data_IF_331755883106
#
_entry.id   IF_331755883106
#
_cell.length_a   1.000
_cell.length_b   1.000
_cell.length_c   1.000
_cell.angle_alpha   90.00
_cell.angle_beta   90.00
_cell.angle_gamma   90.00
#
_symmetry.space_group_name_H-M   'P 1'
#
loop_
_entity.id
_entity.type
_entity.pdbx_description
1 polymer ?
#
# COMPACT_ATOMS: atom_id res chain seq x y z
N UNK A 1 8.62 -7.13 -13.01
CA UNK A 1 9.66 -7.00 -14.17
C UNK A 1 10.94 -7.11 -13.82
N UNK A 2 11.25 -8.36 -14.05
CA UNK A 2 12.73 -9.01 -14.11
C UNK A 2 13.45 -8.29 -15.27
N UNK A 3 14.80 -7.35 -14.88
CA UNK A 3 15.46 -7.44 -16.12
C UNK A 3 16.18 -8.35 -16.97
N UNK A 4 15.81 -7.96 -18.37
CA UNK A 4 16.39 -8.82 -18.65
C UNK A 4 17.66 -8.78 -19.67
N UNK A 5 17.96 -7.60 -19.75
CA UNK A 5 19.28 -6.72 -20.41
C UNK A 5 19.36 -5.22 -21.15
N UNK A 6 19.73 -5.51 -22.17
CA UNK A 6 19.40 -3.57 -22.50
C UNK A 6 19.59 -3.98 -24.55
N UNK A 7 18.55 -3.30 -25.00
CA UNK A 7 18.93 -2.98 -26.38
C UNK A 7 19.84 -1.99 -26.42
N UNK A 8 21.14 -2.78 -27.53
CA UNK A 8 22.59 -1.78 -27.67
C UNK A 8 21.91 -1.44 -28.76
N UNK A 9 20.83 -1.16 -29.40
CA UNK A 9 20.78 -0.97 -31.07
C UNK A 9 19.97 0.83 -30.54
N UNK A 10 18.64 1.10 -29.26
CA UNK A 10 18.38 1.68 -29.40
C UNK A 10 19.64 2.81 -27.96
N UNK A 11 20.10 1.76 -27.20
CA UNK A 11 20.98 1.94 -26.07
C UNK A 11 22.42 3.76 -26.37
N UNK A 12 22.00 4.79 -25.96
CA UNK A 12 22.62 5.87 -26.35
C UNK A 12 23.80 5.54 -25.56
N UNK A 13 23.98 4.80 -24.30
CA UNK A 13 25.15 4.74 -23.15
C UNK A 13 25.38 5.73 -22.09
N UNK A 14 23.67 6.57 -21.74
CA UNK A 14 24.06 8.07 -21.06
C UNK A 14 24.04 7.71 -19.68
N UNK A 15 24.40 6.35 -19.73
CA UNK A 15 24.77 5.53 -18.15
C UNK A 15 23.61 5.90 -16.80
N UNK A 16 22.51 6.69 -16.90
CA UNK A 16 21.54 6.62 -15.99
C UNK A 16 21.09 5.73 -15.31
N UNK A 17 20.80 4.43 -16.23
CA UNK A 17 20.41 3.21 -15.16
C UNK A 17 21.41 2.85 -14.37
N UNK A 18 22.63 2.54 -14.45
CA UNK A 18 23.90 2.66 -13.63
C UNK A 18 24.08 3.78 -12.26
N UNK A 19 23.81 5.07 -12.51
CA UNK A 19 23.74 5.71 -11.70
C UNK A 19 22.72 5.24 -10.88
N UNK A 20 21.49 5.47 -11.24
CA UNK A 20 20.39 5.24 -10.17
C UNK A 20 20.40 3.58 -9.70
N UNK A 21 20.85 2.73 -10.13
CA UNK A 21 20.92 1.41 -10.00
C UNK A 21 22.12 1.09 -9.22
N UNK A 22 22.35 0.67 -7.79
CA UNK A 22 23.31 0.54 -6.49
C UNK A 22 23.72 -0.51 -7.04
N UNK A 23 23.54 -1.58 -7.65
CA UNK A 23 23.41 -3.31 -7.52
C UNK A 23 24.13 -3.68 -8.82
N UNK A 24 23.43 -3.53 -9.76
CA UNK A 24 22.82 -4.59 -10.88
C UNK A 24 23.18 -3.88 -12.18
N UNK A 25 23.44 -2.97 -12.53
CA UNK A 25 23.91 -2.06 -13.56
C UNK A 25 25.73 -2.03 -13.50
N UNK A 26 26.72 -2.19 -14.47
CA UNK A 26 28.04 -2.39 -14.54
C UNK A 26 28.63 -1.48 -15.71
N UNK A 27 29.60 -0.54 -16.19
CA UNK A 27 30.55 -0.03 -16.82
C UNK A 27 31.91 -1.52 -17.31
N UNK A 28 31.02 -2.00 -18.73
CA UNK A 28 32.09 -2.74 -19.59
C UNK A 28 33.32 -1.16 -19.90
N UNK A 29 34.83 -1.64 -19.45
CA UNK A 29 35.82 -1.02 -19.80
C UNK A 29 36.20 -0.91 -20.95
N UNK A 30 36.32 -2.10 -21.98
CA UNK A 30 36.60 -2.28 -22.94
C UNK A 30 35.96 -1.41 -24.07
N UNK A 31 34.72 -1.39 -23.90
CA UNK A 31 34.09 -0.65 -25.17
C UNK A 31 32.94 0.35 -24.47
N UNK A 32 33.19 0.93 -23.13
CA UNK A 32 32.11 1.63 -22.15
C UNK A 32 30.80 2.04 -22.25
N UNK A 33 30.30 0.93 -22.65
CA UNK A 33 28.97 0.22 -22.81
C UNK A 33 28.77 -0.30 -21.56
N UNK A 34 27.43 -0.15 -20.94
CA UNK A 34 26.51 -0.26 -19.66
C UNK A 34 25.92 -1.64 -20.25
N UNK A 35 26.18 -2.42 -19.06
CA UNK A 35 25.25 -3.99 -19.04
C UNK A 35 24.59 -4.04 -17.50
N UNK A 36 23.64 -4.80 -17.67
CA UNK A 36 23.12 -5.89 -16.47
C UNK A 36 23.65 -6.57 -16.28
N UNK A 37 23.55 -7.57 -14.94
CA UNK A 37 23.87 -9.08 -14.37
C UNK A 37 23.69 -9.05 -12.85
N UNK A 38 22.93 -9.70 -12.76
CA UNK A 38 22.31 -10.18 -11.69
C UNK A 38 22.51 -11.77 -11.20
N UNK A 39 23.64 -12.04 -11.23
CA UNK A 39 23.74 -13.39 -10.57
C UNK A 39 23.73 -14.10 -9.28
N UNK A 40 23.45 -12.91 -8.57
CA UNK A 40 23.13 -13.40 -7.11
C UNK A 40 21.63 -13.20 -6.61
N UNK A 41 20.98 -12.91 -8.08
CA UNK A 41 19.21 -12.62 -8.00
C UNK A 41 19.19 -11.49 -6.34
N UNK A 42 19.55 -10.50 -6.66
CA UNK A 42 19.50 -9.83 -5.78
C UNK A 42 18.53 -7.86 -6.34
N UNK A 43 18.22 -7.94 -7.80
CA UNK A 43 17.78 -7.13 -7.97
C UNK A 43 16.45 -6.78 -7.21
N UNK A 44 15.89 -5.80 -6.83
CA UNK A 44 14.81 -5.58 -5.97
C UNK A 44 13.57 -5.28 -6.99
N UNK A 45 13.54 -5.10 -8.51
CA UNK A 45 12.70 -4.99 -9.24
C UNK A 45 12.33 -3.81 -9.27
N UNK A 46 12.43 -2.74 -9.10
CA UNK A 46 12.17 -1.56 -8.38
C UNK A 46 11.98 -0.63 -9.68
N UNK A 47 11.75 -1.32 -10.98
CA UNK A 47 11.52 -0.31 -12.53
C UNK A 47 12.73 0.75 -12.55
N UNK A 48 13.24 1.00 -11.15
CA UNK A 48 14.14 2.51 -11.82
C UNK A 48 14.48 3.06 -12.93
N UNK A 49 15.58 1.70 -13.19
CA UNK A 49 16.38 2.23 -14.47
C UNK A 49 15.41 1.85 -15.82
N UNK A 50 14.29 1.46 -15.80
CA UNK A 50 13.46 1.42 -16.98
C UNK A 50 12.81 3.00 -17.13
N UNK A 51 12.48 3.40 -15.75
CA UNK A 51 11.79 5.10 -15.75
C UNK A 51 13.09 6.20 -16.21
N UNK A 52 14.11 6.21 -15.98
CA UNK A 52 15.36 6.77 -16.10
C UNK A 52 15.89 6.40 -17.43
N UNK A 53 15.42 5.59 -18.12
CA UNK A 53 16.32 5.27 -19.73
C UNK A 53 15.54 6.38 -20.63
N UNK A 54 16.29 7.04 -21.22
CA UNK A 54 15.82 8.31 -22.19
C UNK A 54 15.23 7.79 -23.83
N UNK A 55 15.93 6.17 -23.90
CA UNK A 55 15.84 5.78 -24.85
C UNK A 55 14.79 4.15 -25.04
N UNK A 56 14.14 3.78 -23.72
CA UNK A 56 13.42 2.84 -23.25
C UNK A 56 14.54 2.07 -23.91
N UNK A 57 15.79 1.32 -23.34
CA UNK A 57 16.49 0.45 -24.11
C UNK A 57 16.85 -0.38 -22.82
N UNK A 58 16.41 -0.66 -22.09
CA UNK A 58 15.89 -1.42 -21.14
C UNK A 58 15.09 -2.47 -21.21
N UNK A 59 15.40 -3.62 -21.10
CA UNK A 59 14.45 -4.78 -21.64
C UNK A 59 13.81 -5.72 -20.43
N UNK A 60 12.87 -5.92 -20.22
CA UNK A 60 12.36 -6.87 -19.02
C UNK A 60 11.04 -7.44 -19.51
N UNK A 61 10.77 -8.80 -18.64
CA UNK A 61 9.75 -9.61 -19.13
C UNK A 61 8.68 -8.72 -18.31
N UNK A 62 7.72 -8.50 -19.32
CA UNK A 62 6.84 -7.86 -19.42
C UNK A 62 5.32 -9.24 -18.77
N UNK A 63 4.39 -8.79 -18.18
CA UNK A 63 3.28 -9.17 -17.47
C UNK A 63 2.15 -8.73 -17.83
N UNK A 64 1.99 -8.30 -19.06
CA UNK A 64 0.83 -8.25 -19.84
C UNK A 64 0.27 -7.03 -19.54
N UNK A 65 1.07 -5.93 -18.98
CA UNK A 65 0.11 -4.36 -19.26
C UNK A 65 1.13 -3.50 -19.90
N UNK A 66 0.75 -2.65 -21.07
CA UNK A 66 1.08 -1.73 -21.47
C UNK A 66 2.26 -0.82 -20.93
N UNK A 67 3.40 -0.76 -21.19
CA UNK A 67 4.65 0.25 -20.89
C UNK A 67 4.58 1.50 -20.27
N UNK A 68 4.12 1.43 -18.94
CA UNK A 68 3.47 2.46 -18.02
C UNK A 68 4.47 3.79 -18.55
N UNK A 69 3.88 4.72 -18.89
CA UNK A 69 4.16 5.97 -19.53
C UNK A 69 3.87 7.17 -18.51
N UNK A 70 5.17 7.65 -17.18
CA UNK A 70 4.05 8.70 -16.31
C UNK A 70 4.51 10.41 -16.99
N UNK A 71 3.97 10.06 -18.08
CA UNK A 71 3.61 11.35 -19.37
C UNK A 71 3.11 12.72 -18.57
N UNK A 72 3.82 13.71 -18.41
CA UNK A 72 3.44 14.74 -17.78
C UNK A 72 3.74 15.18 -16.17
N UNK A 73 4.72 13.85 -15.14
CA UNK A 73 5.35 13.98 -14.41
C UNK A 73 6.94 14.72 -14.86
N UNK A 74 7.05 15.70 -14.57
CA UNK A 74 8.50 16.31 -14.97
C UNK A 74 9.18 16.68 -13.30
N UNK A 75 7.74 17.27 -12.76
CA UNK A 75 8.20 18.01 -11.37
C UNK A 75 6.83 17.42 -10.38
N UNK A 76 7.44 16.94 -9.47
CA UNK A 76 6.76 16.31 -8.84
C UNK A 76 5.79 17.27 -7.66
N UNK A 77 6.72 19.01 -7.39
CA UNK A 77 6.01 20.15 -6.53
C UNK A 77 5.14 20.78 -7.45
N UNK A 78 5.24 20.94 -8.78
CA UNK A 78 4.43 21.10 -9.72
C UNK A 78 3.00 20.94 -9.71
N UNK A 79 3.23 19.13 -9.60
CA UNK A 79 1.90 18.30 -9.68
C UNK A 79 0.75 18.34 -8.38
N UNK A 80 1.51 18.38 -7.57
CA UNK A 80 1.06 18.83 -6.15
C UNK A 80 1.77 19.97 -4.64
N UNK A 81 1.69 21.03 -5.23
CA UNK A 81 2.61 21.99 -4.26
C UNK A 81 1.94 21.98 -2.97
N UNK A 82 3.08 22.45 -2.35
CA UNK A 82 3.22 22.05 -1.17
C UNK A 82 1.69 22.65 -0.17
N UNK A 83 1.45 24.00 -0.48
CA UNK A 83 0.44 24.43 0.83
C UNK A 83 -0.75 23.53 0.32
N UNK A 84 -1.24 22.91 -0.81
CA UNK A 84 -1.98 22.47 -0.89
C UNK A 84 -1.56 20.91 -0.16
N UNK A 85 -0.87 20.13 -0.59
CA UNK A 85 -0.93 19.22 0.15
C UNK A 85 -0.71 19.27 1.69
N UNK A 86 -0.16 20.26 2.13
CA UNK A 86 -0.59 20.80 3.78
C UNK A 86 -1.55 21.07 4.33
N UNK A 87 -3.11 21.74 3.54
CA UNK A 87 -3.91 21.74 3.76
C UNK A 87 -4.70 20.56 3.93
N UNK A 88 -4.32 19.92 2.73
CA UNK A 88 -4.90 18.18 2.59
C UNK A 88 -4.14 17.14 4.11
N UNK A 89 -3.03 17.03 3.90
CA UNK A 89 -2.92 16.45 5.27
C UNK A 89 -3.40 16.74 6.17
N UNK A 90 -3.43 18.22 6.87
CA UNK A 90 -3.89 18.54 8.05
C UNK A 90 -5.49 18.47 8.39
N UNK A 91 -6.05 18.36 7.60
CA UNK A 91 -7.50 18.53 6.91
C UNK A 91 -7.97 16.93 7.54
N UNK A 92 -6.94 15.84 7.18
CA UNK A 92 -7.24 14.70 7.19
C UNK A 92 -7.97 13.90 9.16
N UNK A 93 -8.68 13.28 9.01
CA UNK A 93 -9.15 12.98 10.62
C UNK A 93 -9.98 11.45 10.18
N UNK A 94 -9.87 10.78 11.27
CA UNK A 94 -10.64 9.24 11.03
C UNK A 94 -11.87 9.65 11.32
N UNK A 95 -13.02 9.31 10.33
CA UNK A 95 -14.46 9.41 10.09
C UNK A 95 -15.02 8.20 11.19
N UNK A 96 -15.72 8.34 11.67
CA UNK A 96 -16.07 7.15 12.63
C UNK A 96 -17.92 6.82 12.71
N UNK A 97 -18.48 7.95 11.37
CA UNK A 97 -19.71 8.33 10.94
C UNK A 97 -20.16 7.91 9.62
N UNK A 98 -20.60 6.57 9.35
CA UNK A 98 -20.45 6.37 7.76
C UNK A 98 -22.00 6.25 7.20
N UNK A 99 -22.36 6.58 5.95
CA UNK A 99 -23.57 6.31 5.41
C UNK A 99 -23.52 5.27 5.24
N UNK A 100 -24.75 4.52 5.01
CA UNK A 100 -25.55 3.41 4.67
C UNK A 100 -25.22 2.85 3.07
N UNK A 101 -24.78 4.10 2.64
CA UNK A 101 -24.51 3.87 1.19
C UNK A 101 -22.72 3.18 0.58
N UNK A 102 -23.22 1.94 -0.39
CA UNK A 102 -22.31 1.75 -0.42
C UNK A 102 -21.69 1.93 -1.52
N UNK A 103 -20.00 2.07 -1.35
CA UNK A 103 -19.14 3.24 -2.33
C UNK A 103 -18.88 2.13 -4.01
N UNK A 104 -19.15 2.00 -4.91
CA UNK A 104 -18.80 1.87 -6.48
C UNK A 104 -17.22 0.71 -6.22
N UNK A 105 -17.70 -0.16 -6.61
CA UNK A 105 -16.32 -0.80 -6.72
C UNK A 105 -15.09 0.01 -7.67
N UNK A 106 -15.28 0.42 -8.74
CA UNK A 106 -14.53 1.22 -9.53
C UNK A 106 -13.80 2.38 -8.65
N UNK A 107 -14.25 2.95 -7.46
CA UNK A 107 -13.88 3.75 -6.74
C UNK A 107 -13.46 3.30 -5.73
N UNK A 108 -13.14 1.79 -4.86
CA UNK A 108 -12.71 1.08 -4.03
C UNK A 108 -11.31 0.61 -5.16
N UNK A 109 -11.45 0.23 -6.28
CA UNK A 109 -10.17 0.22 -7.41
C UNK A 109 -8.99 0.93 -6.96
N UNK A 110 -10.19 2.26 -7.08
CA UNK A 110 -8.38 3.35 -7.06
C UNK A 110 -8.39 3.59 -5.91
N UNK A 111 -9.10 3.19 -4.76
CA UNK A 111 -8.03 3.41 -3.59
C UNK A 111 -6.70 2.16 -3.34
N UNK A 112 -7.56 0.91 -4.14
CA UNK A 112 -6.21 -0.37 -4.25
C UNK A 112 -5.36 0.18 -4.66
N UNK A 113 -5.30 0.85 -6.01
CA UNK A 113 -4.32 1.20 -6.80
C UNK A 113 -3.23 1.95 -6.50
N UNK A 114 -3.29 3.20 -5.76
CA UNK A 114 -2.95 3.79 -4.94
C UNK A 114 -2.26 3.07 -3.76
N UNK A 115 -2.50 2.29 -3.22
CA UNK A 115 -2.03 1.50 -1.89
C UNK A 115 -1.16 0.49 -2.28
N UNK A 116 -1.16 0.23 -3.74
CA UNK A 116 -0.24 -0.58 -3.79
C UNK A 116 0.80 0.13 -4.32
N UNK A 117 1.20 1.38 -4.62
CA UNK A 117 2.26 2.12 -4.89
C UNK A 117 3.12 2.26 -3.70
N UNK A 118 2.63 2.00 -2.38
CA UNK A 118 3.04 2.46 -1.16
C UNK A 118 4.50 1.45 -1.30
N UNK A 119 5.91 1.98 -0.75
CA UNK A 119 6.98 1.56 -0.79
C UNK A 119 6.98 0.28 0.39
N UNK A 120 7.84 -0.65 0.27
CA UNK A 120 8.06 -1.33 1.04
C UNK A 120 9.33 -1.95 1.28
N UNK A 121 9.89 -2.37 2.48
CA UNK A 121 11.17 -2.92 2.82
C UNK A 121 11.76 -3.50 1.30
N UNK A 122 12.53 -3.54 0.94
CA UNK A 122 13.48 -4.35 -0.46
C UNK A 122 12.52 -3.98 -1.72
N UNK A 123 11.15 -3.36 -1.61
CA UNK A 123 10.45 -3.61 -2.63
C UNK A 123 9.92 -5.23 -2.70
N UNK A 124 9.50 -5.91 -1.84
CA UNK A 124 9.41 -7.23 -1.43
C UNK A 124 7.62 -7.53 -2.01
N UNK A 125 6.67 -6.66 -0.96
CA UNK A 125 5.48 -5.90 -1.56
C UNK A 125 4.81 -7.83 -1.73
N UNK A 126 4.50 -8.06 -0.53
CA UNK A 126 4.06 -9.49 0.29
C UNK A 126 2.87 -9.24 1.07
N UNK A 127 2.30 -7.80 0.94
CA UNK A 127 0.87 -7.80 1.46
C UNK A 127 -0.48 -8.06 0.69
N UNK A 128 -0.94 -8.60 1.12
CA UNK A 128 -1.88 -9.18 0.33
C UNK A 128 -3.65 -7.86 0.99
N UNK A 129 -4.67 -7.70 -0.11
CA UNK A 129 -5.99 -6.33 0.25
C UNK A 129 -6.94 -7.67 0.04
N UNK A 130 -8.06 -7.48 1.35
CA UNK A 130 -9.16 -7.73 1.44
C UNK A 130 -10.22 -6.82 1.46
N UNK A 131 -10.95 -6.57 0.84
CA UNK A 131 -11.91 -5.67 0.59
C UNK A 131 -13.64 -6.56 1.20
N UNK A 132 -14.27 -6.72 2.20
CA UNK A 132 -15.45 -6.90 2.62
C UNK A 132 -16.49 -6.01 2.55
N UNK A 133 -17.39 -5.83 2.13
CA UNK A 133 -18.70 -5.44 2.24
C UNK A 133 -19.63 -6.19 2.87
N UNK A 134 -19.84 -7.28 2.94
CA UNK A 134 -20.85 -8.29 3.80
C UNK A 134 -21.12 -7.85 4.88
N UNK A 135 -22.05 -7.17 5.03
CA UNK A 135 -22.51 -6.41 6.61
C UNK A 135 -22.41 -7.68 7.85
N UNK A 136 -22.78 -9.13 7.76
CA UNK A 136 -23.40 -10.25 8.39
C UNK A 136 -21.77 -10.72 9.13
N UNK A 137 -20.91 -11.05 7.46
CA UNK A 137 -19.01 -11.31 7.84
C UNK A 137 -18.70 -9.75 8.89
N UNK A 138 -19.01 -8.97 8.34
CA UNK A 138 -18.17 -7.78 9.32
C UNK A 138 -18.83 -8.15 10.65
N UNK A 139 -19.85 -7.55 10.67
CA UNK A 139 -20.31 -7.96 12.44
C UNK A 139 -19.83 -9.46 13.61
N UNK A 140 -19.69 -10.71 12.28
CA UNK A 140 -18.92 -11.64 12.97
C UNK A 140 -17.36 -11.29 13.48
N UNK A 141 -16.85 -10.79 12.42
CA UNK A 141 -15.48 -10.04 12.78
C UNK A 141 -15.03 -9.28 14.09
N UNK A 142 -16.44 -8.05 14.18
CA UNK A 142 -16.79 -7.48 15.09
C UNK A 142 -16.87 -7.94 16.60
N UNK A 143 -17.85 -9.01 16.38
CA UNK A 143 -18.18 -9.52 17.98
C UNK A 143 -17.03 -10.12 18.10
N UNK A 144 -16.39 -10.92 17.19
CA UNK A 144 -15.04 -11.92 17.73
C UNK A 144 -13.68 -10.79 17.88
N UNK A 145 -13.82 -10.08 17.65
CA UNK A 145 -12.57 -8.91 18.25
C UNK A 145 -12.47 -8.57 19.36
N UNK A 146 -14.03 -7.97 19.61
CA UNK A 146 -14.72 -7.29 20.87
C UNK A 146 -14.38 -8.19 22.18
N UNK A 147 -15.16 -9.91 21.77
CA UNK A 147 -14.87 -10.71 22.56
C UNK A 147 -13.55 -11.15 22.98
N UNK A 148 -12.20 -11.12 21.71
CA UNK A 148 -11.09 -11.39 22.08
C UNK A 148 -9.96 -10.36 22.83
N UNK A 149 -10.58 -9.14 22.77
CA UNK A 149 -9.91 -8.46 23.37
C UNK A 149 -10.19 -8.43 25.03
N UNK A 150 -11.47 -8.49 25.18
CA UNK A 150 -12.04 -8.66 26.93
C UNK A 150 -11.92 -9.73 27.63
N UNK A 151 -11.09 -11.07 27.02
CA UNK A 151 -10.41 -11.77 27.47
C UNK A 151 -9.34 -11.86 28.42
N UNK A 152 -8.67 -10.60 27.46
CA UNK A 152 -7.46 -10.19 28.33
C UNK A 152 -7.96 -8.94 29.57
N UNK A 153 -6.98 -9.40 30.24
CA UNK A 153 -7.64 -8.42 32.05
C UNK A 153 -7.49 -7.08 31.24
N UNK A 154 -6.15 -6.75 30.65
CA UNK A 154 -5.90 -5.39 30.67
C UNK A 154 -6.84 -4.70 29.74
N UNK A 155 -6.64 -5.36 28.65
CA UNK A 155 -7.46 -4.96 27.28
C UNK A 155 -9.43 -4.82 27.90
N UNK A 156 -9.25 -5.47 28.78
CA UNK A 156 -10.87 -5.51 29.50
C UNK A 156 -11.20 -4.27 30.36
N UNK A 157 -10.32 -4.04 31.28
CA UNK A 157 -10.09 -3.07 32.06
C UNK A 157 -10.15 -1.40 31.75
N UNK A 158 -9.92 -1.54 30.32
CA UNK A 158 -9.50 -0.30 29.34
C UNK A 158 -11.03 0.13 28.70
N UNK A 159 -11.37 -1.12 28.16
CA UNK A 159 -12.48 -1.09 27.04
C UNK A 159 -13.54 -1.88 27.12
N UNK A 160 -14.03 -2.73 28.38
CA UNK A 160 -15.40 -3.16 28.32
C UNK A 160 -16.27 -1.95 28.04
N UNK A 161 -16.24 -0.96 29.08
CA UNK A 161 -17.27 0.19 29.06
C UNK A 161 -17.39 0.97 27.65
N UNK A 162 -16.31 1.07 27.34
CA UNK A 162 -16.13 1.31 25.84
C UNK A 162 -17.16 0.78 24.50
N UNK A 163 -16.86 -0.64 24.87
CA UNK A 163 -17.51 -1.65 23.66
C UNK A 163 -19.30 -1.76 24.66
N UNK A 164 -19.18 -1.34 25.37
CA UNK A 164 -20.45 -1.38 25.72
C UNK A 164 -21.04 -0.20 25.59
N UNK A 165 -21.37 0.64 25.42
CA UNK A 165 -21.42 1.91 24.77
C UNK A 165 -21.12 1.99 23.58
N UNK A 166 -20.64 1.29 22.51
CA UNK A 166 -20.65 1.37 20.82
C UNK A 166 -21.66 0.50 20.73
N UNK A 167 -21.64 -0.58 21.27
CA UNK A 167 -23.01 -1.60 21.19
C UNK A 167 -24.49 -1.07 21.22
N UNK A 168 -24.71 0.03 21.93
CA UNK A 168 -26.08 0.69 21.43
C UNK A 168 -26.16 2.03 20.70
N UNK A 169 -24.83 2.22 19.98
CA UNK A 169 -24.91 2.98 18.97
C UNK A 169 -24.25 2.23 17.91
N UNK A 170 -23.86 1.38 17.69
CA UNK A 170 -23.32 0.62 16.27
C UNK A 170 -24.09 -0.73 16.22
N UNK A 171 -24.59 -1.20 14.62
CA UNK A 171 -24.53 -2.86 14.45
C UNK A 171 -22.98 -3.15 14.82
N UNK A 172 -22.27 -2.99 13.78
CA UNK A 172 -21.15 -3.37 13.82
C UNK A 172 -20.18 -2.29 14.98
N UNK A 173 -19.64 -2.43 15.84
CA UNK A 173 -19.38 -1.26 16.66
C UNK A 173 -18.01 -1.29 16.79
N UNK A 174 -17.78 -2.28 16.10
CA UNK A 174 -15.39 -2.05 15.90
C UNK A 174 -15.47 -1.24 14.73
N UNK A 175 -16.27 -1.36 13.72
CA UNK A 175 -16.22 -0.83 12.42
C UNK A 175 -16.94 0.72 12.21
N UNK A 176 -17.81 0.75 13.52
CA UNK A 176 -18.60 2.25 13.34
C UNK A 176 -19.90 1.68 12.08
N UNK A 177 -20.28 0.71 11.99
CA UNK A 177 -21.23 0.30 10.60
C UNK A 177 -20.39 0.80 9.63
N UNK A 178 -19.31 0.74 9.03
CA UNK A 178 -18.62 1.47 7.93
C UNK A 178 -19.54 0.85 6.99
N UNK A 179 -19.65 0.99 5.92
CA UNK A 179 -20.28 -0.10 4.30
C UNK A 179 -19.18 -0.90 3.82
N UNK A 180 -17.64 -1.33 4.02
CA UNK A 180 -16.71 -1.61 3.82
C UNK A 180 -15.37 -1.58 4.50
N UNK A 181 -14.68 -2.89 4.82
CA UNK A 181 -13.54 -2.63 5.71
C UNK A 181 -12.52 -3.01 4.92
N UNK A 182 -11.47 -2.55 4.71
CA UNK A 182 -10.31 -2.65 3.64
C UNK A 182 -9.13 -3.49 4.59
N UNK A 183 -9.16 -5.04 4.91
CA UNK A 183 -8.02 -5.83 5.57
C UNK A 183 -6.60 -5.98 4.80
N UNK A 184 -5.40 -5.26 4.86
CA UNK A 184 -4.36 -5.54 4.85
C UNK A 184 -3.49 -6.52 5.91
N UNK A 185 -2.87 -7.36 4.97
CA UNK A 185 -1.93 -8.31 5.90
C UNK A 185 -0.47 -8.31 5.29
N UNK A 186 0.03 -9.44 5.79
CA UNK A 186 1.72 -9.60 5.06
C UNK A 186 1.79 -11.36 5.60
N UNK A 187 1.98 -11.52 4.47
CA UNK A 187 2.74 -13.29 4.65
C UNK A 187 4.08 -12.96 5.30
N UNK A 188 4.96 -12.25 5.31
CA UNK A 188 6.63 -11.66 5.68
C UNK A 188 5.85 -11.93 7.45
N UNK A 189 6.55 -12.98 7.90
CA UNK A 189 7.16 -13.27 9.67
C UNK A 189 8.13 -12.20 9.72
N UNK A 190 7.87 -10.90 9.57
CA UNK A 190 8.88 -10.24 10.18
C UNK A 190 8.27 -8.71 10.81
N UNK A 191 9.07 -8.37 11.82
CA UNK A 191 7.99 -6.87 12.23
C UNK A 191 8.46 -5.88 11.45
N UNK A 192 8.74 -6.16 10.22
CA UNK A 192 9.05 -5.13 8.93
C UNK A 192 7.42 -4.94 8.46
N UNK A 193 6.38 -6.23 8.84
CA UNK A 193 5.50 -6.11 8.10
C UNK A 193 4.46 -5.29 8.47
N UNK A 194 4.35 -4.77 9.65
CA UNK A 194 3.01 -3.50 10.24
C UNK A 194 4.02 -2.13 9.98
N UNK A 195 5.20 -2.17 10.00
CA UNK A 195 5.65 -0.79 8.93
C UNK A 195 4.99 -0.78 7.85
N UNK A 196 5.16 -1.85 6.96
CA UNK A 196 4.94 -2.06 5.51
C UNK A 196 3.28 -1.60 5.13
N UNK A 197 2.76 -2.27 6.10
CA UNK A 197 1.23 -1.96 6.46
C UNK A 197 0.49 -0.97 6.81
N UNK A 198 1.35 -0.63 7.55
CA UNK A 198 1.06 1.54 8.08
C UNK A 198 1.55 2.40 7.34
N UNK A 199 2.26 1.94 5.96
CA UNK A 199 2.49 3.41 5.02
C UNK A 199 1.18 2.83 4.22
N UNK A 200 1.22 1.44 3.92
CA UNK A 200 0.35 0.83 2.49
C UNK A 200 -1.45 1.86 3.07
N UNK A 201 -1.92 1.68 4.00
CA UNK A 201 -2.52 2.36 5.02
C UNK A 201 -2.85 3.73 4.74
N UNK A 202 -1.94 4.13 5.05
CA UNK A 202 -1.52 5.52 4.45
C UNK A 202 -1.96 6.40 3.41
N UNK A 203 -1.56 5.30 2.59
CA UNK A 203 -1.66 5.67 1.18
C UNK A 203 -2.83 6.09 0.80
N UNK A 204 -3.60 4.74 1.07
CA UNK A 204 -5.12 4.05 0.80
C UNK A 204 -5.40 5.64 2.11
N UNK A 205 -5.28 5.63 2.57
CA UNK A 205 -6.65 7.01 3.37
C UNK A 205 -6.35 7.83 2.98
N UNK A 206 -4.93 8.71 2.02
CA UNK A 206 -5.15 9.88 1.20
C UNK A 206 -5.70 9.68 0.33
N UNK A 207 -5.47 8.28 -0.60
CA UNK A 207 -6.47 8.09 -1.60
C UNK A 207 -8.19 8.09 -1.59
N UNK A 208 -8.30 7.40 -0.60
CA UNK A 208 -9.96 7.60 -0.08
C UNK A 208 -9.82 9.08 -0.03
N UNK A 209 -9.41 9.93 0.87
CA UNK A 209 -10.37 11.28 0.94
C UNK A 209 -9.67 11.83 -0.26
N UNK A 210 -9.28 12.25 -1.33
CA UNK A 210 -9.10 12.77 -2.47
C UNK A 210 -10.22 11.82 -3.16
N UNK A 211 -10.70 11.09 -2.89
CA UNK A 211 -11.88 10.49 -3.64
C UNK A 211 -13.33 11.24 -2.98
N UNK A 212 -13.19 11.91 -1.42
CA UNK A 212 -14.23 12.06 -0.92
C UNK A 212 -14.70 11.39 -0.13
N UNK A 213 -14.02 10.52 0.45
CA UNK A 213 -14.41 9.19 1.33
C UNK A 213 -13.83 9.79 2.69
N UNK A 214 -14.87 8.96 3.61
CA UNK A 214 -14.21 8.74 4.73
C UNK A 214 -13.99 7.78 5.33
N UNK A 215 -12.35 7.34 5.98
CA UNK A 215 -11.85 6.37 6.47
C UNK A 215 -11.21 6.51 7.86
N UNK A 216 -11.29 5.63 8.50
CA UNK A 216 -10.22 5.29 10.04
C UNK A 216 -9.73 4.63 10.30
N UNK A 217 -8.38 4.09 10.85
CA UNK A 217 -7.82 2.69 10.93
C UNK A 217 -8.40 2.44 12.17
N UNK A 218 -8.05 0.80 11.63
CA UNK A 218 -8.73 0.02 13.15
C UNK A 218 -7.83 -0.69 14.18
N UNK A 219 -7.37 -0.17 15.17
CA UNK A 219 -6.19 -0.90 15.71
C UNK A 219 -6.50 -2.06 16.91
N UNK A 220 -8.01 -1.99 16.89
CA UNK A 220 -8.24 -3.43 17.67
C UNK A 220 -8.53 -4.24 17.12
N UNK A 221 -8.58 -4.56 15.50
CA UNK A 221 -8.41 -5.41 14.78
C UNK A 221 -7.05 -5.91 14.54
N UNK A 222 -6.05 -4.75 14.89
CA UNK A 222 -4.33 -5.64 14.63
C UNK A 222 -4.17 -6.42 16.21
N UNK A 223 -4.70 -6.16 16.87
CA UNK A 223 -4.55 -6.25 18.21
C UNK A 223 -4.75 -7.52 18.59
N UNK A 224 -6.48 -7.53 18.26
CA UNK A 224 -7.21 -8.95 18.12
C UNK A 224 -6.78 -10.20 17.56
N UNK A 225 -6.47 -9.66 16.08
CA UNK A 225 -5.68 -10.84 15.15
C UNK A 225 -4.25 -11.49 15.55
N UNK A 226 -3.46 -10.70 17.04
CA UNK A 226 -2.39 -11.32 17.25
C UNK A 226 -2.52 -12.44 17.95
N UNK A 227 -3.59 -11.99 18.80
CA UNK A 227 -4.24 -13.35 19.90
C UNK A 227 -4.91 -14.01 19.77
N UNK A 228 -5.63 -14.17 18.28
CA UNK A 228 -6.27 -15.16 18.17
C UNK A 228 -6.41 -15.07 16.53
N UNK A 229 -5.98 -16.61 16.03
CA UNK A 229 -5.78 -16.56 14.90
C UNK A 229 -7.01 -16.59 13.42
N UNK A 230 -8.40 -16.97 14.35
CA UNK A 230 -10.07 -16.66 14.21
C UNK A 230 -10.00 -15.51 13.62
N UNK A 231 -9.97 -14.68 13.74
CA UNK A 231 -10.21 -13.12 13.73
C UNK A 231 -9.32 -12.46 12.65
#
# INVERSE_FOLDING_TARGET
MPITGIDYEKCNSCRMCKQECPRRFFIDKSNNKVFFEDVDNTCSLCGHCIAVCPEDAILYEDFGDETFTFDGIEKLETIVPYESLYKFIRAHRSIRHYKKKEVPKEILKKVLDLMQYAPTGSNLRYEKYVIISDREKLKNISDAVIETLLQNPGMKDKYEETFSISKKYYDIPVFFDAPHVIFVSSLLDMQLADHNIGIIITYGRLAAQSLGLGTCWNGWTQIASQDNKKV
#
